data_IF_467765076562
#
_entry.id   IF_467765076562
#
_cell.length_a   1.000
_cell.length_b   1.000
_cell.length_c   1.000
_cell.angle_alpha   90.00
_cell.angle_beta   90.00
_cell.angle_gamma   90.00
#
_symmetry.space_group_name_H-M   'P 1'
#
loop_
_entity.id
_entity.type
_entity.pdbx_description
1 polymer ?
#
# COMPACT_ATOMS: atom_id res chain seq x y z
N UNK A 1 -12.93 36.00 -26.17
CA UNK A 1 -13.03 36.30 -24.39
C UNK A 1 -13.70 35.35 -24.00
N UNK A 2 -12.72 33.93 -23.63
CA UNK A 2 -13.27 32.83 -23.19
C UNK A 2 -12.47 32.77 -21.93
N UNK A 3 -12.50 33.28 -20.68
CA UNK A 3 -12.46 32.68 -19.48
C UNK A 3 -11.00 31.77 -19.10
N UNK A 4 -9.95 32.24 -18.92
CA UNK A 4 -8.99 31.52 -18.30
C UNK A 4 -9.22 31.17 -16.53
N UNK A 5 -9.86 30.11 -16.41
CA UNK A 5 -10.28 29.45 -15.30
C UNK A 5 -9.09 29.05 -14.67
N UNK A 6 -8.36 30.07 -13.55
CA UNK A 6 -7.35 29.94 -12.72
C UNK A 6 -7.67 28.70 -11.86
N UNK A 7 -6.88 27.64 -12.09
CA UNK A 7 -6.68 26.68 -11.40
C UNK A 7 -5.26 26.68 -10.84
N UNK A 8 -4.97 27.88 -9.87
CA UNK A 8 -3.70 27.67 -9.40
C UNK A 8 -3.97 26.98 -7.83
N UNK A 9 -3.07 26.13 -7.29
CA UNK A 9 -1.63 26.04 -7.42
C UNK A 9 -0.94 24.69 -7.23
N UNK A 10 -0.80 23.84 -7.95
CA UNK A 10 1.27 23.49 -7.74
C UNK A 10 2.21 24.18 -8.51
N UNK A 11 2.86 24.51 -8.60
CA UNK A 11 4.04 25.33 -9.37
C UNK A 11 4.13 24.22 -10.20
N UNK A 12 3.97 24.59 -11.30
CA UNK A 12 4.54 23.33 -12.98
C UNK A 12 5.82 22.91 -12.47
N UNK A 13 6.56 22.62 -12.01
CA UNK A 13 8.13 22.65 -12.14
C UNK A 13 9.23 21.57 -11.49
N UNK A 14 8.74 21.24 -9.70
CA UNK A 14 9.14 20.40 -9.03
C UNK A 14 10.03 19.29 -8.63
N UNK A 15 8.94 18.50 -9.00
CA UNK A 15 8.65 16.94 -9.01
C UNK A 15 7.86 15.97 -9.69
N UNK A 16 8.51 15.23 -10.64
CA UNK A 16 7.67 14.59 -11.59
C UNK A 16 6.72 13.73 -10.83
N UNK A 17 5.37 13.22 -11.34
CA UNK A 17 5.01 11.95 -10.71
C UNK A 17 5.52 10.71 -9.96
N UNK A 18 6.46 9.97 -10.41
CA UNK A 18 7.71 9.37 -10.02
C UNK A 18 8.17 9.59 -8.70
N UNK A 19 8.91 10.78 -8.83
CA UNK A 19 8.97 11.20 -7.27
C UNK A 19 8.06 12.01 -6.07
N UNK A 20 7.31 12.33 -6.65
CA UNK A 20 5.91 11.98 -5.56
C UNK A 20 5.36 10.84 -5.48
N UNK A 21 5.28 10.10 -6.14
CA UNK A 21 5.47 8.44 -5.37
C UNK A 21 5.85 8.01 -4.41
N UNK A 22 7.17 8.42 -4.83
CA UNK A 22 8.47 8.03 -3.99
C UNK A 22 8.45 8.51 -2.77
N UNK A 23 8.25 10.07 -2.52
CA UNK A 23 8.13 10.24 -1.40
C UNK A 23 7.04 9.88 -0.44
N UNK A 24 5.59 9.41 -0.99
CA UNK A 24 4.98 9.48 -0.26
C UNK A 24 5.66 7.50 0.35
N UNK A 25 5.64 6.85 -0.63
CA UNK A 25 6.22 5.56 -0.16
C UNK A 25 7.55 5.36 0.72
N UNK A 26 8.28 6.52 0.37
CA UNK A 26 9.27 6.59 1.86
C UNK A 26 8.78 7.35 3.11
N UNK A 27 8.01 7.92 2.87
CA UNK A 27 6.91 8.76 4.03
C UNK A 27 5.64 7.97 4.91
N UNK A 28 4.90 6.98 4.32
CA UNK A 28 3.82 6.62 4.86
C UNK A 28 4.31 4.90 4.78
N UNK A 29 4.55 4.53 3.61
CA UNK A 29 4.91 2.94 4.29
C UNK A 29 6.50 2.57 4.30
N UNK A 30 7.58 3.30 4.12
CA UNK A 30 8.54 3.03 4.63
C UNK A 30 8.28 3.81 6.43
N UNK A 31 7.30 3.96 7.22
CA UNK A 31 7.35 4.52 8.49
C UNK A 31 6.60 3.51 8.60
N UNK A 32 5.81 2.97 8.34
CA UNK A 32 4.39 1.73 8.71
C UNK A 32 5.60 0.41 8.57
N UNK A 33 6.23 0.29 7.25
CA UNK A 33 6.85 -1.39 7.47
C UNK A 33 8.03 -1.17 7.56
N UNK A 34 9.42 -0.05 8.05
CA UNK A 34 10.59 0.43 7.76
C UNK A 34 10.55 0.57 9.54
N UNK A 35 10.28 1.67 9.86
CA UNK A 35 10.29 2.59 11.38
C UNK A 35 9.86 2.10 12.45
N UNK A 36 8.35 1.75 12.54
CA UNK A 36 7.42 1.48 13.42
C UNK A 36 8.37 -0.19 13.66
N UNK A 37 8.19 -1.08 12.61
CA UNK A 37 8.85 -2.62 12.99
C UNK A 37 10.49 -2.42 14.01
N UNK A 38 11.42 -1.65 13.05
CA UNK A 38 12.37 -1.22 13.66
C UNK A 38 12.36 -0.90 14.98
N UNK A 39 11.49 0.27 15.68
CA UNK A 39 11.17 0.13 17.03
C UNK A 39 10.63 -0.87 17.61
N UNK A 40 9.97 -1.22 17.16
CA UNK A 40 9.27 -2.58 18.28
C UNK A 40 10.44 -3.46 18.15
N UNK A 41 11.16 -3.89 17.29
CA UNK A 41 12.25 -4.72 17.22
C UNK A 41 13.38 -4.16 18.34
N UNK A 42 12.99 -2.87 18.21
CA UNK A 42 14.24 -2.40 19.52
C UNK A 42 13.77 -2.36 20.77
N UNK A 43 12.35 -2.48 21.67
CA UNK A 43 11.72 -2.93 22.38
C UNK A 43 11.81 -3.74 22.92
N UNK A 44 11.65 -5.25 22.14
CA UNK A 44 11.71 -6.65 22.18
C UNK A 44 13.09 -7.78 21.99
N UNK A 45 14.27 -7.13 22.63
CA UNK A 45 15.52 -7.85 22.59
C UNK A 45 15.41 -9.17 22.55
N UNK A 46 15.03 -9.82 22.77
CA UNK A 46 14.49 -11.27 22.86
C UNK A 46 12.78 -11.61 22.21
N UNK A 47 13.40 -12.07 20.70
CA UNK A 47 12.41 -12.88 20.27
C UNK A 47 12.53 -14.11 20.26
N UNK A 48 11.47 -14.91 20.02
CA UNK A 48 11.15 -16.57 20.00
C UNK A 48 12.24 -16.90 19.01
N UNK A 49 13.09 -18.11 20.30
CA UNK A 49 14.42 -18.68 19.72
C UNK A 49 13.88 -19.70 18.92
N UNK A 50 13.14 -19.41 17.41
CA UNK A 50 13.31 -20.77 16.84
C UNK A 50 14.27 -21.04 15.82
N UNK A 51 14.40 -22.20 14.85
CA UNK A 51 15.22 -22.20 13.96
C UNK A 51 15.31 -21.24 12.96
N UNK A 52 16.58 -20.92 12.93
CA UNK A 52 17.00 -19.20 12.16
C UNK A 52 16.98 -19.70 10.76
N UNK A 53 16.77 -20.68 10.18
CA UNK A 53 17.12 -20.88 8.39
C UNK A 53 16.14 -20.95 8.30
N UNK A 54 15.28 -22.19 8.40
CA UNK A 54 13.87 -22.15 8.00
C UNK A 54 12.52 -20.81 8.01
N UNK A 55 12.67 -20.18 9.62
CA UNK A 55 12.09 -18.54 9.68
C UNK A 55 12.70 -17.90 8.38
N UNK A 56 14.20 -17.67 8.76
CA UNK A 56 14.80 -17.03 7.58
C UNK A 56 14.22 -16.81 5.73
N UNK A 57 13.73 -18.06 5.38
CA UNK A 57 13.30 -18.48 4.00
C UNK A 57 11.58 -17.91 4.20
N UNK A 58 11.13 -18.77 5.15
CA UNK A 58 9.72 -18.65 5.56
C UNK A 58 8.93 -16.98 5.76
N UNK A 59 9.96 -16.28 6.30
CA UNK A 59 9.79 -14.63 6.37
C UNK A 59 10.16 -13.86 5.57
N UNK A 60 11.68 -14.41 4.58
CA UNK A 60 12.62 -13.89 3.47
C UNK A 60 10.87 -14.19 2.01
N UNK A 61 10.23 -14.66 1.98
CA UNK A 61 9.50 -15.24 0.85
C UNK A 61 8.54 -13.96 1.02
N UNK A 62 7.26 -13.97 2.41
CA UNK A 62 6.67 -13.14 1.83
C UNK A 62 7.24 -11.25 1.72
N UNK A 63 8.12 -11.04 2.09
CA UNK A 63 9.06 -9.77 2.55
C UNK A 63 9.26 -9.33 1.16
N UNK A 64 10.13 -10.58 0.19
CA UNK A 64 10.57 -10.41 -1.54
C UNK A 64 9.29 -9.90 -1.75
N UNK A 65 8.36 -10.64 -1.70
CA UNK A 65 6.89 -10.95 -2.85
C UNK A 65 6.55 -8.99 -2.72
N UNK A 66 5.90 -8.74 -1.23
CA UNK A 66 5.32 -8.12 -0.66
C UNK A 66 5.82 -6.54 -1.16
N UNK A 67 7.12 -6.49 -1.11
CA UNK A 67 8.19 -5.59 -1.38
C UNK A 67 7.85 -5.11 -3.30
N UNK A 68 7.98 -6.82 -3.71
CA UNK A 68 7.92 -6.30 -5.42
C UNK A 68 6.74 -6.23 -5.71
N UNK A 69 5.50 -6.82 -4.95
CA UNK A 69 4.06 -6.42 -5.57
C UNK A 69 3.36 -5.22 -4.85
N UNK A 70 4.18 -4.51 -3.77
CA UNK A 70 3.92 -2.46 -3.91
C UNK A 70 4.55 -1.98 -4.94
N UNK A 71 6.16 -2.46 -5.01
CA UNK A 71 6.62 -1.95 -6.36
C UNK A 71 6.16 -1.69 -7.67
N UNK A 72 5.29 -3.12 -8.15
CA UNK A 72 4.47 -2.87 -9.03
C UNK A 72 3.10 -2.05 -8.90
N UNK A 73 2.60 -2.27 -7.89
CA UNK A 73 1.48 -0.95 -7.67
C UNK A 73 2.02 0.42 -8.41
N UNK A 74 2.95 0.52 -7.42
CA UNK A 74 3.79 2.18 -7.39
C UNK A 74 3.75 2.29 -8.89
N UNK A 75 4.84 1.35 -9.55
CA UNK A 75 4.62 1.77 -10.73
C UNK A 75 3.72 1.93 -11.65
N UNK A 76 2.38 1.12 -11.72
CA UNK A 76 1.04 1.14 -12.53
C UNK A 76 0.04 2.76 -12.32
N UNK A 77 0.53 3.40 -10.38
CA UNK A 77 -0.06 4.82 -10.69
C UNK A 77 0.84 5.71 -11.02
N UNK A 78 2.12 5.36 -11.37
CA UNK A 78 3.23 6.71 -11.83
C UNK A 78 3.23 6.49 -13.27
N UNK A 79 2.84 5.11 -13.52
CA UNK A 79 3.05 5.38 -15.12
C UNK A 79 1.76 5.36 -15.86
N UNK A 80 0.77 4.57 -15.44
CA UNK A 80 -0.75 4.73 -15.94
C UNK A 80 -1.49 5.59 -15.04
N UNK A 81 -1.67 5.83 -13.77
CA UNK A 81 -2.84 6.35 -13.13
C UNK A 81 -2.92 8.22 -13.67
N UNK A 82 -1.64 8.57 -13.80
CA UNK A 82 -1.97 10.03 -14.24
C UNK A 82 -1.68 10.97 -12.56
N UNK A 83 -1.10 10.07 -11.53
CA UNK A 83 -1.38 10.87 -10.56
C UNK A 83 -0.89 9.72 -9.40
N UNK A 84 -0.99 9.67 -8.28
CA UNK A 84 -0.50 8.99 -6.64
C UNK A 84 -1.74 7.83 -6.07
N UNK A 85 -1.08 7.39 -5.37
CA UNK A 85 -1.74 6.62 -4.28
C UNK A 85 -2.44 7.78 -3.25
N UNK A 86 -1.58 8.98 -2.92
CA UNK A 86 -2.04 9.78 -2.31
C UNK A 86 -3.45 10.40 -2.07
N UNK A 87 -3.87 10.61 -1.18
CA UNK A 87 -5.41 10.92 -0.89
C UNK A 87 -5.59 12.75 -1.42
N UNK A 88 -4.19 13.50 -1.59
CA UNK A 88 -4.09 14.96 -2.02
C UNK A 88 -3.86 15.11 -3.41
N UNK A 89 -3.40 13.72 -4.26
CA UNK A 89 -3.79 13.51 -5.49
C UNK A 89 -4.29 12.43 -5.91
N UNK A 90 -5.77 12.29 -6.02
CA UNK A 90 -6.39 10.96 -6.38
C UNK A 90 -6.17 10.97 -7.76
N UNK A 91 -5.94 9.28 -8.32
CA UNK A 91 -6.38 9.11 -9.57
C UNK A 91 -7.49 9.92 -10.68
N UNK A 92 -7.56 10.26 -11.42
CA UNK A 92 -8.14 11.11 -12.35
C UNK A 92 -9.34 9.56 -12.94
N UNK A 93 -8.44 8.36 -12.91
CA UNK A 93 -9.00 7.22 -13.73
C UNK A 93 -8.95 5.93 -12.71
N UNK A 94 -10.16 4.81 -12.75
CA UNK A 94 -9.70 3.74 -12.07
C UNK A 94 -8.40 2.44 -12.59
N UNK A 95 -7.35 2.58 -11.56
CA UNK A 95 -6.68 1.67 -12.01
C UNK A 95 -6.97 0.09 -12.08
N UNK A 96 -7.55 -0.57 -12.71
CA UNK A 96 -7.45 -1.59 -12.84
C UNK A 96 -6.87 -2.85 -13.59
N UNK A 97 -5.29 -2.42 -13.71
CA UNK A 97 -4.94 -3.01 -14.18
C UNK A 97 -3.55 -3.64 -13.52
N UNK A 98 -2.70 -4.74 -13.93
CA UNK A 98 -1.68 -4.85 -13.38
C UNK A 98 -2.48 -5.64 -12.31
N UNK A 99 -1.68 -5.71 -10.45
CA UNK A 99 -2.22 -6.08 -10.13
C UNK A 99 -3.64 -6.27 -8.97
N UNK A 100 -3.96 -4.55 -9.80
CA UNK A 100 -4.88 -4.47 -9.34
C UNK A 100 -5.99 -4.72 -9.76
N UNK A 101 -6.09 -5.94 -11.51
CA UNK A 101 -6.79 -6.86 -11.94
C UNK A 101 -7.25 -8.24 -11.48
N UNK A 102 -6.27 -8.65 -10.01
CA UNK A 102 -6.87 -9.74 -9.26
C UNK A 102 -7.32 -9.22 -7.49
N UNK A 103 -6.76 -8.25 -7.35
CA UNK A 103 -7.23 -7.90 -5.99
C UNK A 103 -7.68 -5.87 -6.01
N UNK A 104 -8.73 -5.27 -5.69
CA UNK A 104 -8.99 -4.14 -5.31
C UNK A 104 -8.23 -3.86 -4.56
N UNK A 105 -7.28 -4.46 -3.50
CA UNK A 105 -6.52 -3.35 -2.30
C UNK A 105 -4.97 -4.10 -2.29
N UNK A 106 -4.44 -4.74 -3.94
CA UNK A 106 -3.35 -5.14 -3.39
C UNK A 106 -1.83 -4.90 -2.69
N UNK A 107 -2.06 -3.23 -2.80
CA UNK A 107 -0.79 -2.43 -2.16
C UNK A 107 -0.91 -2.36 -0.47
N UNK A 108 -1.98 -2.97 -0.21
CA UNK A 108 -2.43 -2.79 1.33
C UNK A 108 -1.97 -4.54 1.85
N UNK A 109 -2.57 -5.21 0.84
CA UNK A 109 -1.90 -6.40 1.04
C UNK A 109 -0.23 -6.43 0.88
N UNK A 110 0.45 -6.05 0.09
CA UNK A 110 1.72 -5.91 0.20
C UNK A 110 2.58 -5.51 1.50
N UNK A 111 2.03 -4.42 1.79
CA UNK A 111 2.46 -3.66 3.35
C UNK A 111 2.28 -4.84 4.18
N UNK A 112 1.31 -5.43 4.39
CA UNK A 112 0.78 -6.16 5.57
C UNK A 112 1.51 -7.83 5.01
N UNK A 113 1.73 -8.40 4.32
CA UNK A 113 3.00 -9.43 3.95
C UNK A 113 4.64 -8.74 4.17
N UNK A 114 4.25 -7.80 4.20
CA UNK A 114 6.03 -7.21 4.26
C UNK A 114 6.28 -7.45 5.79
N UNK A 115 5.54 -6.86 7.19
CA UNK A 115 5.43 -6.93 8.26
C UNK A 115 5.51 -8.20 9.15
N UNK A 116 4.57 -8.76 8.44
CA UNK A 116 4.06 -10.33 8.63
C UNK A 116 5.56 -11.43 8.55
N UNK A 117 6.27 -11.06 7.41
CA UNK A 117 7.42 -11.66 7.14
C UNK A 117 8.60 -11.30 7.98
N UNK A 118 8.62 -10.10 8.43
CA UNK A 118 9.62 -9.63 9.36
C UNK A 118 9.35 -9.96 11.13
N UNK A 119 7.76 -9.88 10.98
CA UNK A 119 7.25 -10.83 12.35
C UNK A 119 8.00 -12.06 12.77
N UNK A 120 8.11 -13.07 11.04
CA UNK A 120 8.18 -14.23 11.02
C UNK A 120 10.05 -14.65 11.05
N UNK A 121 10.74 -13.59 10.46
CA UNK A 121 12.20 -13.56 10.30
C UNK A 121 12.91 -13.35 11.51
N UNK A 122 12.56 -12.45 12.02
CA UNK A 122 12.51 -11.80 13.80
C UNK A 122 12.17 -12.35 14.73
N UNK A 123 11.27 -13.60 14.92
CA UNK A 123 10.68 -14.31 15.48
C UNK A 123 9.61 -13.08 16.56
N UNK A 124 8.88 -12.07 16.35
CA UNK A 124 8.72 -11.54 16.96
C UNK A 124 6.87 -11.30 17.07
N UNK A 125 6.59 -11.43 18.67
CA UNK A 125 5.29 -11.36 18.68
C UNK A 125 4.63 -9.84 18.58
N UNK A 126 5.33 -8.80 19.18
CA UNK A 126 4.88 -7.46 18.64
C UNK A 126 4.61 -7.50 17.65
N UNK A 127 5.66 -7.87 16.37
CA UNK A 127 5.47 -7.59 15.22
C UNK A 127 4.37 -8.28 14.46
N UNK A 128 3.90 -9.69 14.85
CA UNK A 128 2.82 -10.07 14.65
C UNK A 128 1.41 -9.37 15.35
N UNK A 129 1.12 -8.98 15.97
CA UNK A 129 0.41 -8.32 17.09
C UNK A 129 0.08 -7.04 15.63
N UNK A 130 0.79 -6.50 15.52
CA UNK A 130 1.52 -5.19 14.88
C UNK A 130 0.94 -5.80 13.41
N UNK A 131 1.59 -6.41 12.40
CA UNK A 131 0.96 -6.98 11.29
C UNK A 131 -1.08 -7.00 11.43
N UNK A 132 -1.07 -7.71 12.07
CA UNK A 132 -2.57 -8.28 12.38
C UNK A 132 -3.45 -7.00 12.85
N UNK A 133 -3.34 -5.95 13.52
CA UNK A 133 -3.88 -4.77 13.58
C UNK A 133 -3.47 -4.05 12.61
N UNK A 134 -2.57 -4.08 11.84
CA UNK A 134 -2.58 -3.47 10.78
C UNK A 134 -3.57 -3.69 9.45
N UNK A 135 -3.53 -5.14 9.64
CA UNK A 135 -4.47 -5.73 8.43
C UNK A 135 -6.19 -5.53 8.77
N UNK A 136 -6.57 -5.75 10.02
CA UNK A 136 -7.86 -5.29 10.49
C UNK A 136 -7.86 -3.50 10.04
N UNK A 137 -6.92 -3.09 10.90
CA UNK A 137 -6.76 -1.24 9.91
C UNK A 137 -7.41 -0.85 8.99
N UNK A 138 -6.55 -1.59 7.84
CA UNK A 138 -6.49 -1.39 6.62
C UNK A 138 -8.02 -1.93 5.92
N UNK A 139 -8.67 -3.14 6.34
CA UNK A 139 -9.74 -3.77 6.02
C UNK A 139 -11.12 -2.75 6.29
N UNK A 140 -10.76 -2.54 7.68
CA UNK A 140 -11.64 -1.20 8.40
C UNK A 140 -11.92 0.63 7.12
N UNK A 141 -10.98 0.73 7.04
CA UNK A 141 -10.75 1.17 6.28
C UNK A 141 -11.34 1.59 4.70
N UNK A 142 -11.02 0.23 4.10
CA UNK A 142 -10.84 0.08 2.69
C UNK A 142 -12.48 -0.16 2.80
N UNK A 143 -13.35 -0.63 3.75
CA UNK A 143 -14.67 -0.89 3.68
C UNK A 143 -15.66 0.78 4.59
N UNK A 144 -15.14 1.25 5.02
CA UNK A 144 -15.68 2.67 5.81
C UNK A 144 -15.09 3.48 4.86
N UNK A 145 -14.63 4.02 4.33
CA UNK A 145 -13.76 4.85 3.52
C UNK A 145 -13.74 4.73 2.22
N UNK A 146 -12.75 3.62 1.83
CA UNK A 146 -12.57 4.11 0.33
C UNK A 146 -13.24 3.14 -0.78
N UNK A 147 -14.11 2.18 -0.26
CA UNK A 147 -15.40 1.74 -1.11
C UNK A 147 -15.98 2.80 -1.76
N UNK A 148 -16.83 3.22 -0.36
CA UNK A 148 -18.18 4.51 -0.81
C UNK A 148 -17.46 5.58 -1.66
N UNK A 149 -15.69 6.03 -1.21
CA UNK A 149 -15.49 7.20 -1.94
C UNK A 149 -15.16 6.52 -3.38
N UNK A 150 -14.54 5.64 -3.48
CA UNK A 150 -14.85 5.07 -5.02
C UNK A 150 -15.93 4.87 -5.53
N UNK A 151 -17.25 4.34 -5.18
CA UNK A 151 -18.54 4.50 -5.18
C UNK A 151 -19.12 5.55 -5.72
N UNK A 152 -19.07 6.81 -4.86
CA UNK A 152 -19.25 7.95 -4.98
C UNK A 152 -18.91 8.89 -6.18
N UNK A 153 -17.17 8.30 -6.78
CA UNK A 153 -16.41 9.29 -7.20
C UNK A 153 -16.62 8.22 -8.48
N UNK A 154 -17.07 7.07 -8.83
CA UNK A 154 -16.47 6.42 -10.23
C UNK A 154 -18.36 5.98 -10.79
N UNK A 155 -19.15 5.64 -9.69
CA UNK A 155 -20.51 4.97 -10.36
C UNK A 155 -20.38 3.84 -10.41
N UNK A 156 -21.22 3.46 -11.52
CA UNK A 156 -21.00 2.35 -12.69
C UNK A 156 -19.86 1.61 -12.98
N UNK A 157 -18.55 2.11 -13.20
CA UNK A 157 -17.41 1.95 -13.41
C UNK A 157 -16.70 1.16 -11.97
N UNK A 158 -16.99 1.68 -11.21
CA UNK A 158 -16.78 1.03 -10.05
C UNK A 158 -17.38 -0.11 -9.58
N UNK A 159 -18.52 -0.17 -9.59
CA UNK A 159 -19.60 -1.16 -9.72
C UNK A 159 -19.47 -2.56 -10.70
N UNK A 160 -18.81 -2.37 -12.06
CA UNK A 160 -18.71 -3.09 -12.70
C UNK A 160 -17.39 -3.68 -12.23
N UNK A 161 -16.32 -2.72 -11.77
CA UNK A 161 -14.94 -3.41 -11.43
C UNK A 161 -15.21 -4.64 -10.05
N UNK A 162 -16.02 -4.05 -9.40
CA UNK A 162 -15.96 -4.44 -8.13
C UNK A 162 -16.98 -6.02 -8.11
N UNK A 163 -17.42 -6.39 -9.33
CA UNK A 163 -17.95 -7.68 -10.16
C UNK A 163 -16.87 -8.65 -10.15
N UNK A 164 -16.40 -8.09 -11.14
CA UNK A 164 -15.29 -8.94 -11.38
C UNK A 164 -14.31 -9.09 -10.48
N UNK A 165 -13.64 -8.24 -9.75
CA UNK A 165 -12.23 -8.31 -9.14
C UNK A 165 -12.80 -7.98 -7.26
N UNK A 166 -12.57 -9.25 -6.92
CA UNK A 166 -12.81 -9.27 -5.66
C UNK A 166 -12.24 -8.21 -4.54
N UNK A 167 -12.12 -7.89 -3.11
CA UNK A 167 -11.99 -7.01 -2.25
C UNK A 167 -10.48 -7.10 -2.32
N UNK A 168 -10.23 -8.88 -1.84
CA UNK A 168 -8.50 -9.78 -1.26
C UNK A 168 -9.17 -10.49 -2.17
N UNK A 169 -7.94 -10.79 -2.30
CA UNK A 169 -7.40 -11.88 -3.35
C UNK A 169 -8.00 -13.65 -3.87
#
# INVERSE_FOLDING_TARGET
MTDERCVHGYPAGVMGPLARTLVFTVIVPGTVAGLIPWGLLALEPSGWRLDAALLGWLGAVPITFGVGLYAWCGWGFATAGRGTPSPHDPPRELVTTGPYARSRNPMYAAVVAVVLGLATVYGSAALLVYGLVLAASFHRRVVRFEEPVLARDFGDAYASYRERVPRWW
#
